data_IF_287031199681
#
_entry.id   IF_287031199681
#
_cell.length_a   1.000
_cell.length_b   1.000
_cell.length_c   1.000
_cell.angle_alpha   90.00
_cell.angle_beta   90.00
_cell.angle_gamma   90.00
#
_symmetry.space_group_name_H-M   'P 1'
#
loop_
_entity.id
_entity.type
_entity.pdbx_description
1 polymer ?
#
# COMPACT_ATOMS: atom_id res chain seq x y z
N UNK A 1 3.44 -32.45 -44.89
CA UNK A 1 3.50 -31.70 -45.78
C UNK A 1 3.73 -30.71 -46.11
N UNK A 2 5.06 -30.62 -47.04
CA UNK A 2 5.84 -29.12 -47.67
C UNK A 2 5.87 -27.80 -46.32
N UNK A 3 7.07 -27.71 -45.90
CA UNK A 3 8.05 -26.87 -45.67
C UNK A 3 8.56 -25.72 -46.88
N UNK A 4 8.34 -24.84 -46.74
CA UNK A 4 8.88 -23.52 -47.70
C UNK A 4 10.15 -23.07 -46.49
N UNK A 5 11.28 -23.22 -46.81
CA UNK A 5 12.56 -21.87 -46.89
C UNK A 5 12.72 -21.17 -47.34
N UNK A 6 12.60 -20.29 -47.01
CA UNK A 6 13.32 -19.10 -47.99
C UNK A 6 14.74 -18.55 -47.67
N UNK A 7 15.39 -18.86 -48.25
CA UNK A 7 17.09 -18.54 -48.43
C UNK A 7 17.11 -17.03 -48.95
N UNK A 8 17.27 -16.32 -48.59
CA UNK A 8 18.20 -14.71 -49.36
C UNK A 8 19.70 -14.21 -48.95
N UNK A 9 20.26 -15.01 -50.00
CA UNK A 9 21.72 -14.12 -50.26
C UNK A 9 21.99 -12.76 -49.90
N UNK A 10 23.26 -12.64 -49.80
CA UNK A 10 23.70 -11.25 -49.53
C UNK A 10 24.41 -10.57 -50.82
N UNK A 11 24.15 -9.23 -50.18
CA UNK A 11 25.23 -8.62 -51.55
C UNK A 11 25.90 -7.49 -50.82
N UNK A 12 27.22 -7.75 -50.43
CA UNK A 12 28.52 -7.33 -50.15
C UNK A 12 28.41 -5.33 -50.91
N UNK A 13 28.32 -4.27 -50.55
CA UNK A 13 28.63 -3.22 -51.26
C UNK A 13 29.70 -2.16 -50.26
N UNK A 14 30.83 -2.67 -50.00
CA UNK A 14 32.02 -1.45 -49.27
C UNK A 14 31.78 0.04 -49.95
N UNK A 15 31.42 0.75 -49.87
CA UNK A 15 31.77 2.42 -50.23
C UNK A 15 32.01 3.01 -48.97
N UNK A 16 33.59 3.29 -49.19
CA UNK A 16 34.25 4.23 -47.90
C UNK A 16 34.11 6.00 -48.51
N UNK A 17 33.52 6.33 -47.71
CA UNK A 17 33.48 7.94 -47.93
C UNK A 17 33.44 8.28 -46.26
N UNK A 18 34.73 8.88 -46.17
CA UNK A 18 35.65 9.50 -44.70
C UNK A 18 34.79 11.12 -45.10
N UNK A 19 33.78 11.35 -43.82
CA UNK A 19 33.04 12.66 -43.95
C UNK A 19 33.63 13.10 -42.51
N UNK A 20 34.14 14.07 -42.13
CA UNK A 20 34.52 14.13 -40.65
C UNK A 20 33.43 15.87 -40.47
N UNK A 21 32.43 14.79 -39.57
CA UNK A 21 31.64 15.96 -38.89
C UNK A 21 31.93 15.62 -37.14
N UNK A 22 32.41 17.32 -36.70
CA UNK A 22 32.22 17.39 -35.81
C UNK A 22 30.81 17.58 -35.60
N UNK A 23 31.04 16.34 -34.30
CA UNK A 23 29.39 15.89 -33.76
C UNK A 23 29.81 16.96 -32.17
N UNK A 24 28.98 18.45 -32.77
CA UNK A 24 28.44 18.69 -31.01
C UNK A 24 28.15 18.00 -30.58
N UNK A 25 28.25 17.30 -29.38
CA UNK A 25 28.02 16.29 -27.98
C UNK A 25 26.91 17.77 -27.25
N UNK A 26 25.92 17.52 -27.50
CA UNK A 26 24.68 17.99 -26.67
C UNK A 26 24.52 16.77 -25.74
N UNK A 27 25.03 16.55 -24.65
CA UNK A 27 25.22 15.97 -23.10
C UNK A 27 23.53 16.50 -23.11
N UNK A 28 22.38 15.72 -23.59
CA UNK A 28 21.28 16.21 -22.54
C UNK A 28 21.53 14.91 -21.58
N UNK A 29 21.79 15.09 -20.97
CA UNK A 29 22.10 14.92 -19.27
C UNK A 29 20.43 14.76 -19.20
N UNK A 30 19.97 13.48 -19.19
CA UNK A 30 18.64 13.00 -18.64
C UNK A 30 18.94 13.18 -17.30
N UNK A 31 18.61 13.96 -16.17
CA UNK A 31 18.10 14.21 -15.37
C UNK A 31 16.89 13.56 -14.89
N UNK A 32 17.48 12.10 -14.37
CA UNK A 32 16.24 11.13 -13.44
C UNK A 32 16.05 12.47 -12.54
N UNK A 33 15.20 13.40 -12.56
CA UNK A 33 14.72 14.04 -11.33
C UNK A 33 14.31 12.79 -10.55
N UNK A 34 15.31 12.38 -8.91
CA UNK A 34 14.96 12.03 -8.41
C UNK A 34 13.72 12.77 -7.75
N UNK A 35 12.44 12.39 -7.57
CA UNK A 35 11.76 12.79 -6.97
C UNK A 35 11.69 13.24 -5.60
N UNK A 36 12.37 14.24 -4.78
CA UNK A 36 12.43 14.63 -3.45
C UNK A 36 11.56 14.12 -2.81
N UNK A 37 11.90 13.30 -1.96
CA UNK A 37 10.95 12.58 -0.60
C UNK A 37 10.09 13.91 -0.28
N UNK A 38 8.52 13.68 -0.53
CA UNK A 38 8.23 14.67 0.00
C UNK A 38 7.72 14.53 1.01
N UNK A 39 8.02 14.95 2.25
CA UNK A 39 7.67 14.66 3.79
C UNK A 39 5.85 15.10 3.97
N UNK A 40 5.51 14.31 4.30
CA UNK A 40 3.86 14.38 4.76
C UNK A 40 3.82 14.05 6.19
N UNK A 41 2.59 14.43 6.66
CA UNK A 41 2.13 14.25 7.95
C UNK A 41 0.65 14.48 8.44
N UNK A 42 0.75 14.27 9.49
CA UNK A 42 -0.72 14.46 10.04
C UNK A 42 -1.40 15.39 10.86
N UNK A 43 -0.24 16.62 10.75
CA UNK A 43 -0.40 18.01 11.30
C UNK A 43 -0.06 18.93 10.71
N UNK A 44 0.00 20.39 11.11
CA UNK A 44 0.09 21.32 10.19
C UNK A 44 -0.02 21.54 8.63
N UNK A 45 1.13 22.17 7.95
CA UNK A 45 1.41 22.31 6.25
C UNK A 45 1.32 21.06 5.62
N UNK A 46 1.59 19.93 6.77
CA UNK A 46 1.87 18.40 5.96
C UNK A 46 0.80 17.41 6.29
N UNK A 47 0.22 18.15 6.63
CA UNK A 47 -1.62 17.19 7.59
C UNK A 47 -2.03 17.04 6.28
N UNK A 48 -3.36 15.75 6.46
CA UNK A 48 -4.33 15.59 5.30
C UNK A 48 -5.18 16.70 4.58
N UNK A 49 -5.21 17.99 4.91
CA UNK A 49 -6.18 18.66 4.55
C UNK A 49 -5.02 19.77 3.09
N UNK A 50 -3.57 19.22 2.98
CA UNK A 50 -2.71 19.65 2.16
C UNK A 50 -2.05 18.77 1.23
N UNK A 51 -2.41 17.52 1.61
CA UNK A 51 -1.66 16.35 0.57
C UNK A 51 -1.71 16.54 -0.45
N UNK A 52 -2.73 16.78 -1.42
CA UNK A 52 -2.59 17.08 -2.67
C UNK A 52 -2.13 18.26 -3.21
N UNK A 53 -1.82 19.29 -2.40
CA UNK A 53 -0.71 20.31 -2.79
C UNK A 53 0.54 20.00 -2.27
N UNK A 54 1.55 19.24 -1.96
CA UNK A 54 2.08 18.72 -1.40
C UNK A 54 3.28 17.97 -2.76
N UNK A 55 2.63 17.11 -3.51
CA UNK A 55 3.22 16.98 -4.85
C UNK A 55 1.97 16.60 -6.05
N UNK A 56 2.75 16.44 -7.37
CA UNK A 56 1.79 15.88 -8.16
C UNK A 56 1.52 14.79 -8.17
N UNK A 57 2.29 14.03 -7.22
CA UNK A 57 1.93 12.36 -7.08
C UNK A 57 0.40 11.95 -6.41
N UNK A 58 0.53 13.08 -4.95
CA UNK A 58 -0.70 13.25 -4.51
C UNK A 58 -1.56 13.50 -4.80
N UNK A 59 -1.97 14.49 -5.95
CA UNK A 59 -2.88 15.38 -6.75
C UNK A 59 -4.47 14.65 -6.50
N UNK A 60 -4.56 13.28 -6.53
CA UNK A 60 -5.29 12.41 -6.24
C UNK A 60 -6.54 12.53 -4.65
N UNK A 61 -5.35 12.70 -3.55
CA UNK A 61 -6.09 13.24 -2.36
C UNK A 61 -7.14 14.25 -2.44
N UNK A 62 -6.68 15.45 -3.29
CA UNK A 62 -7.36 16.49 -3.42
C UNK A 62 -8.37 16.17 -4.53
N UNK A 63 -8.11 15.98 -5.65
CA UNK A 63 -8.87 15.68 -6.46
C UNK A 63 -9.89 14.24 -7.43
N UNK A 64 -9.29 13.91 -6.51
CA UNK A 64 -10.21 12.12 -6.83
C UNK A 64 -11.52 12.08 -6.36
N UNK A 65 -11.93 11.54 -6.83
CA UNK A 65 -13.96 11.70 -6.53
C UNK A 65 -14.13 9.94 -5.96
N UNK A 66 -13.61 8.97 -5.43
CA UNK A 66 -13.51 8.02 -4.77
C UNK A 66 -12.64 8.09 -3.56
N UNK A 67 -12.81 9.08 -2.72
CA UNK A 67 -12.27 9.52 -1.78
C UNK A 67 -12.84 8.25 -0.49
N UNK A 68 -11.24 7.42 0.26
CA UNK A 68 -11.44 7.14 1.89
C UNK A 68 -9.71 7.42 2.29
N UNK A 69 -10.46 7.55 4.18
CA UNK A 69 -11.49 7.61 4.63
C UNK A 69 -12.32 7.98 4.67
N UNK A 70 -13.92 8.04 5.36
CA UNK A 70 -15.16 8.96 5.22
C UNK A 70 -15.73 9.05 6.14
N UNK A 71 -16.33 10.02 6.73
CA UNK A 71 -17.45 10.00 7.16
C UNK A 71 -19.15 9.01 6.62
N UNK A 72 -19.39 7.68 7.08
CA UNK A 72 -20.18 6.96 6.70
C UNK A 72 -21.87 7.64 7.49
N UNK A 73 -22.21 8.25 6.26
CA UNK A 73 -24.00 8.76 7.00
C UNK A 73 -25.06 7.82 6.78
N UNK A 74 -26.16 7.49 7.12
CA UNK A 74 -27.13 7.15 6.48
C UNK A 74 -27.19 5.65 6.45
N UNK A 75 -26.69 5.07 6.84
CA UNK A 75 -26.58 3.41 7.02
C UNK A 75 -27.54 2.83 6.61
N UNK A 76 -27.99 2.07 5.91
CA UNK A 76 -29.15 1.49 6.27
C UNK A 76 -29.09 -0.11 6.45
N UNK A 77 -29.70 -0.17 6.62
CA UNK A 77 -29.91 -2.23 7.74
C UNK A 77 -30.34 -2.91 6.49
N UNK A 78 -28.99 -3.59 6.14
CA UNK A 78 -29.33 -4.47 5.19
C UNK A 78 -28.50 -5.52 5.18
N UNK A 79 -29.41 -7.02 4.21
CA UNK A 79 -28.79 -8.05 4.67
C UNK A 79 -27.90 -8.22 3.29
N UNK A 80 -26.49 -8.15 3.71
CA UNK A 80 -24.99 -8.25 2.76
C UNK A 80 -24.64 -9.63 3.17
N UNK A 81 -23.48 -9.64 1.99
CA UNK A 81 -23.21 -11.19 2.11
C UNK A 81 -22.24 -11.24 3.30
N UNK A 82 -21.45 -12.56 3.78
CA UNK A 82 -20.66 -12.44 4.70
C UNK A 82 -19.27 -12.38 3.85
N UNK A 83 -18.19 -11.79 4.94
CA UNK A 83 -16.74 -11.55 4.13
C UNK A 83 -16.26 -12.66 4.34
N UNK A 84 -15.84 -13.61 3.58
CA UNK A 84 -15.44 -14.98 3.23
C UNK A 84 -14.03 -14.39 3.98
N UNK A 85 -13.59 -14.71 5.13
CA UNK A 85 -11.86 -14.42 5.32
C UNK A 85 -11.73 -15.57 6.11
N UNK A 86 -10.17 -16.24 5.58
CA UNK A 86 -9.84 -16.94 5.85
C UNK A 86 -8.34 -16.75 6.85
N UNK A 87 -8.64 -16.91 8.01
CA UNK A 87 -7.68 -16.38 8.98
C UNK A 87 -6.53 -17.62 9.32
N UNK A 88 -5.59 -17.49 9.21
CA UNK A 88 -4.27 -18.66 9.76
C UNK A 88 -3.28 -18.05 10.21
N UNK A 89 -2.67 -18.22 11.38
CA UNK A 89 -1.64 -17.94 12.50
C UNK A 89 -0.48 -17.65 11.29
N UNK A 90 0.27 -16.58 11.69
CA UNK A 90 1.27 -16.33 11.00
C UNK A 90 2.03 -15.25 11.40
N UNK A 91 4.04 -15.75 10.90
CA UNK A 91 4.94 -14.79 11.72
C UNK A 91 4.56 -13.57 11.13
N UNK A 92 4.78 -12.56 11.96
CA UNK A 92 4.72 -11.13 11.82
C UNK A 92 6.08 -10.59 12.34
N UNK A 93 6.64 -9.00 11.77
CA UNK A 93 6.94 -8.45 12.28
C UNK A 93 6.15 -6.73 12.77
N UNK A 94 6.55 -5.96 13.83
CA UNK A 94 5.75 -4.80 13.99
C UNK A 94 6.91 -3.91 13.81
N UNK A 95 6.62 -2.49 12.95
CA UNK A 95 7.30 -1.44 12.46
C UNK A 95 6.65 -0.03 12.90
N UNK A 96 8.08 1.10 13.29
CA UNK A 96 7.22 2.24 13.34
C UNK A 96 7.63 2.85 12.19
N UNK A 97 7.00 3.06 11.07
CA UNK A 97 7.37 3.39 10.56
C UNK A 97 7.35 5.15 10.17
N UNK A 98 7.21 5.55 11.02
CA UNK A 98 7.14 7.26 11.24
C UNK A 98 6.14 8.08 11.23
N UNK A 99 4.86 7.47 10.90
CA UNK A 99 3.65 7.34 10.26
C UNK A 99 2.93 6.84 11.34
N UNK A 100 3.10 5.42 11.61
CA UNK A 100 1.78 4.52 12.10
C UNK A 100 2.98 3.74 12.78
N UNK A 101 2.59 2.68 13.36
CA UNK A 101 2.48 1.50 13.88
C UNK A 101 2.29 0.50 12.88
N UNK A 102 2.97 -0.68 12.24
CA UNK A 102 2.48 -1.41 10.83
C UNK A 102 3.29 -2.65 11.54
N UNK A 103 2.02 -3.77 11.06
CA UNK A 103 2.15 -4.96 11.40
C UNK A 103 2.18 -5.80 9.93
N UNK A 104 3.32 -6.63 9.56
CA UNK A 104 3.57 -6.80 8.24
C UNK A 104 3.44 -8.18 8.43
N UNK A 105 3.56 -9.54 7.59
CA UNK A 105 3.66 -10.62 7.20
C UNK A 105 4.72 -11.38 6.20
N UNK A 106 5.45 -12.11 6.36
CA UNK A 106 6.74 -12.40 5.36
C UNK A 106 6.17 -13.55 4.82
N UNK A 107 5.24 -14.19 4.79
CA UNK A 107 4.67 -14.89 4.29
C UNK A 107 3.14 -14.83 4.38
N UNK A 108 2.15 -14.26 3.83
CA UNK A 108 1.05 -14.00 4.01
C UNK A 108 -0.12 -15.16 3.73
N UNK A 109 -0.39 -15.59 4.85
CA UNK A 109 -1.65 -17.06 4.78
C UNK A 109 -3.26 -16.24 4.71
N UNK A 110 -3.27 -15.02 5.41
CA UNK A 110 -4.60 -14.69 5.46
C UNK A 110 -5.00 -14.41 4.40
N UNK A 111 -6.35 -14.95 3.57
CA UNK A 111 -6.94 -14.07 2.72
C UNK A 111 -8.38 -13.72 3.02
N UNK A 112 -8.87 -13.01 1.96
CA UNK A 112 -9.96 -12.50 1.96
C UNK A 112 -10.89 -12.49 0.25
N UNK A 113 -11.67 -13.19 0.41
CA UNK A 113 -12.49 -13.38 -1.27
C UNK A 113 -13.44 -12.76 -1.18
N UNK A 114 -13.70 -11.79 -2.34
CA UNK A 114 -14.87 -10.84 -2.88
C UNK A 114 -14.91 -11.31 -4.41
N UNK A 115 -16.53 -11.99 -4.36
CA UNK A 115 -16.39 -12.92 -5.95
C UNK A 115 -15.71 -13.70 -6.24
N UNK A 116 -14.95 -13.37 -7.15
CA UNK A 116 -13.71 -14.54 -7.61
C UNK A 116 -12.52 -14.22 -7.77
N UNK A 117 -12.07 -12.74 -6.91
CA UNK A 117 -10.60 -12.22 -6.47
C UNK A 117 -10.23 -12.80 -5.10
N UNK A 118 -9.35 -13.46 -5.05
CA UNK A 118 -8.46 -13.90 -3.85
C UNK A 118 -7.30 -12.60 -3.06
N UNK A 119 -7.85 -12.15 -2.36
CA UNK A 119 -6.79 -10.67 -1.46
C UNK A 119 -6.34 -11.68 -0.54
N UNK A 120 -5.22 -11.16 -0.49
CA UNK A 120 -3.84 -11.97 0.73
C UNK A 120 -3.74 -10.56 1.64
N UNK A 121 -3.52 -10.52 2.84
CA UNK A 121 -3.15 -9.58 3.94
C UNK A 121 -1.86 -9.23 3.74
N UNK A 122 -1.64 -8.50 2.95
CA UNK A 122 -0.35 -7.65 2.87
C UNK A 122 0.44 -7.17 4.35
N UNK A 123 -0.08 -6.42 5.18
CA UNK A 123 0.07 -5.68 6.56
C UNK A 123 -1.25 -4.95 6.61
N UNK A 124 -1.15 -4.76 8.49
CA UNK A 124 -2.60 -4.12 8.77
C UNK A 124 -1.81 -2.89 9.44
N UNK A 125 -2.11 -1.54 10.23
CA UNK A 125 -1.37 -0.69 11.02
C UNK A 125 -2.65 0.36 11.92
N UNK A 126 -2.35 1.24 12.23
CA UNK A 126 -2.94 1.61 13.19
C UNK A 126 -3.35 3.07 13.17
N UNK A 127 -4.52 3.94 13.21
CA UNK A 127 -4.75 5.56 13.25
C UNK A 127 -5.75 5.82 14.87
N UNK A 128 -5.07 7.04 15.57
CA UNK A 128 -5.92 7.49 16.72
C UNK A 128 -5.41 8.94 16.76
N UNK A 129 -6.81 9.16 16.69
CA UNK A 129 -8.34 8.92 16.67
C UNK A 129 -8.26 8.03 15.16
N UNK A 130 -9.72 7.21 14.77
CA UNK A 130 -9.65 6.95 13.82
C UNK A 130 -10.20 8.00 12.44
N UNK A 131 -9.64 7.51 11.44
CA UNK A 131 -9.84 8.01 10.54
C UNK A 131 -11.49 8.35 9.55
N UNK A 132 -11.94 7.25 9.60
CA UNK A 132 -13.13 6.50 8.94
C UNK A 132 -14.24 7.38 10.25
N UNK A 133 -15.07 7.91 10.06
CA UNK A 133 -16.69 8.28 11.25
C UNK A 133 -17.78 7.44 10.96
N UNK A 134 -18.28 7.41 12.01
CA UNK A 134 -20.21 7.30 11.47
C UNK A 134 -20.79 8.53 12.38
N UNK A 135 -21.59 8.83 11.32
CA UNK A 135 -22.30 9.99 11.35
C UNK A 135 -21.35 11.46 12.47
N UNK A 136 -20.21 11.62 11.79
CA UNK A 136 -19.33 12.42 12.28
C UNK A 136 -19.03 12.30 13.74
N UNK A 137 -19.12 10.93 14.16
CA UNK A 137 -17.83 10.06 15.50
C UNK A 137 -16.93 9.73 15.05
N UNK A 138 -15.82 9.96 15.82
CA UNK A 138 -14.70 9.30 15.34
C UNK A 138 -14.33 8.33 16.58
N UNK A 139 -13.26 7.46 16.44
CA UNK A 139 -13.16 6.54 17.98
C UNK A 139 -11.80 6.63 18.03
N UNK A 140 -11.38 6.41 19.45
CA UNK A 140 -10.18 6.01 19.95
C UNK A 140 -8.82 5.59 19.03
N UNK A 141 -9.46 4.44 18.50
CA UNK A 141 -8.58 3.74 17.16
C UNK A 141 -9.21 3.38 16.45
N UNK A 142 -8.30 2.93 15.36
CA UNK A 142 -8.90 2.46 13.79
C UNK A 142 -7.76 1.32 13.58
N UNK A 143 -7.96 0.05 12.78
CA UNK A 143 -7.25 -0.41 12.44
C UNK A 143 -7.23 -0.81 10.77
N UNK A 144 -6.29 -1.00 9.87
CA UNK A 144 -6.62 -0.58 8.24
C UNK A 144 -5.87 -2.27 8.29
N UNK A 145 -6.41 -3.15 7.66
CA UNK A 145 -6.07 -4.54 7.17
C UNK A 145 -6.25 -4.36 5.90
N UNK A 146 -4.72 -4.27 5.11
CA UNK A 146 -4.56 -4.14 3.56
C UNK A 146 -4.43 -5.56 3.06
N UNK A 147 -5.58 -5.86 1.99
CA UNK A 147 -5.35 -6.62 1.47
C UNK A 147 -5.39 -6.61 0.00
N UNK A 148 -4.08 -7.61 -0.90
CA UNK A 148 -3.79 -7.04 -2.27
C UNK A 148 -4.29 -8.59 -2.88
N UNK A 149 -4.86 -8.34 -4.24
CA UNK A 149 -4.45 -9.85 -5.56
C UNK A 149 -3.53 -9.99 -5.97
N UNK A 150 -2.85 -10.90 -6.54
CA UNK A 150 -1.66 -10.98 -7.67
C UNK A 150 -1.91 -10.06 -8.65
N UNK A 151 -2.73 -9.72 -9.13
CA UNK A 151 -2.68 -8.73 -10.11
C UNK A 151 -3.12 -7.01 -9.65
N UNK A 152 -2.88 -7.00 -7.95
CA UNK A 152 -2.54 -5.91 -7.88
C UNK A 152 -3.88 -4.70 -7.29
N UNK A 153 -5.23 -5.60 -7.41
CA UNK A 153 -6.59 -4.55 -6.48
C UNK A 153 -6.35 -4.67 -5.21
N UNK A 154 -6.27 -3.66 -4.67
CA UNK A 154 -6.17 -3.18 -3.54
C UNK A 154 -7.57 -3.48 -2.80
N UNK A 155 -8.19 -3.94 -1.35
CA UNK A 155 -9.08 -4.01 -1.02
C UNK A 155 -8.40 -3.46 0.74
N UNK A 156 -9.35 -3.11 1.51
CA UNK A 156 -8.80 -2.65 3.20
C UNK A 156 -10.19 -2.64 3.86
N UNK A 157 -10.10 -3.80 4.97
CA UNK A 157 -11.20 -3.81 6.28
C UNK A 157 -10.54 -2.79 7.01
N UNK A 158 -11.27 -2.02 7.61
CA UNK A 158 -11.28 -0.91 9.05
C UNK A 158 -12.30 -1.47 9.60
N UNK A 159 -11.64 -1.44 10.98
CA UNK A 159 -12.12 -2.28 12.22
C UNK A 159 -12.02 -1.02 13.28
N UNK A 160 -12.98 -0.39 13.85
CA UNK A 160 -13.10 1.03 14.78
C UNK A 160 -13.55 0.09 16.04
N UNK A 161 -12.22 0.37 16.79
CA UNK A 161 -11.88 -0.12 18.71
C UNK A 161 -12.77 1.05 19.28
N UNK A 162 -13.44 0.46 20.24
CA UNK A 162 -13.41 1.74 21.53
C UNK A 162 -12.87 1.20 22.80
N UNK A 163 -13.01 2.28 23.82
CA UNK A 163 -12.27 1.82 25.38
C UNK A 163 -12.98 0.66 25.61
N UNK A 164 -12.05 -0.18 26.24
CA UNK A 164 -12.86 -1.45 26.74
C UNK A 164 -11.79 -2.62 27.92
N UNK A 165 -12.04 -3.61 27.67
CA UNK A 165 -11.29 -4.92 28.06
C UNK A 165 -9.86 -4.63 27.14
N UNK A 166 -8.46 -5.48 27.49
CA UNK A 166 -7.68 -5.53 27.16
C UNK A 166 -7.70 -6.79 26.14
N UNK A 167 -7.55 -6.15 24.49
CA UNK A 167 -7.42 -7.13 23.59
C UNK A 167 -6.20 -7.83 23.19
N UNK A 168 -5.72 -9.38 23.46
CA UNK A 168 -4.62 -10.06 23.87
C UNK A 168 -3.77 -9.92 22.67
N UNK A 169 -4.74 -10.03 21.41
CA UNK A 169 -3.84 -10.15 19.94
C UNK A 169 -3.25 -8.72 19.83
N UNK A 170 -3.81 -7.49 20.28
CA UNK A 170 -3.34 -5.65 20.41
C UNK A 170 -2.28 -6.12 21.32
N UNK A 171 -1.90 -6.16 22.49
CA UNK A 171 -1.53 -6.47 23.64
C UNK A 171 0.03 -6.96 23.24
N UNK A 172 0.25 -8.41 22.40
CA UNK A 172 1.70 -8.82 21.76
C UNK A 172 2.26 -7.78 20.92
N UNK A 173 1.47 -7.16 20.03
CA UNK A 173 1.89 -6.04 19.25
C UNK A 173 2.46 -4.78 20.05
N UNK A 174 1.78 -4.35 21.03
CA UNK A 174 2.44 -3.11 22.24
C UNK A 174 3.17 -3.16 23.04
N UNK A 175 3.55 -4.82 23.12
CA UNK A 175 4.58 -5.00 23.85
C UNK A 175 6.21 -5.17 23.39
N UNK A 176 6.10 -5.09 21.95
CA UNK A 176 6.77 -5.36 20.78
C UNK A 176 7.40 -4.00 20.34
N UNK A 177 6.55 -3.00 19.79
CA UNK A 177 5.82 -1.98 19.39
C UNK A 177 7.74 -1.41 18.94
N UNK A 178 8.46 -0.75 18.30
CA UNK A 178 9.44 0.12 18.32
C UNK A 178 9.31 1.20 18.53
N UNK A 179 10.39 1.52 19.86
CA UNK A 179 10.28 3.24 20.08
C UNK A 179 10.27 4.38 18.89
N UNK A 180 11.63 4.26 18.28
CA UNK A 180 12.11 4.64 17.07
C UNK A 180 11.58 4.22 15.90
N UNK A 181 11.22 5.83 14.93
CA UNK A 181 11.07 5.97 14.15
C UNK A 181 12.06 4.66 12.88
N UNK A 182 11.09 4.48 11.80
CA UNK A 182 12.18 3.24 10.94
C UNK A 182 13.01 2.36 11.61
N UNK A 183 12.14 1.62 12.46
CA UNK A 183 12.99 0.50 13.30
C UNK A 183 11.43 -0.75 13.31
N UNK A 184 11.68 -1.52 13.30
CA UNK A 184 11.09 -3.12 13.04
C UNK A 184 11.33 -4.18 14.39
N UNK A 185 10.84 -5.01 14.75
CA UNK A 185 10.97 -5.69 15.91
C UNK A 185 9.94 -7.32 15.54
N UNK A 186 10.28 -8.52 15.35
CA UNK A 186 9.53 -9.13 15.13
C UNK A 186 8.87 -9.86 16.52
N UNK A 187 8.04 -10.06 15.95
CA UNK A 187 7.02 -10.54 17.00
C UNK A 187 7.44 -12.03 17.66
N UNK A 188 7.58 -12.22 18.76
CA UNK A 188 7.97 -13.73 19.21
C UNK A 188 7.44 -15.38 19.22
N UNK A 189 6.11 -14.95 18.68
CA UNK A 189 5.13 -15.57 18.56
C UNK A 189 4.29 -15.55 17.42
N UNK A 190 3.74 -16.31 16.12
CA UNK A 190 2.71 -15.97 15.32
C UNK A 190 1.53 -15.18 15.94
N UNK A 191 0.71 -14.39 15.00
CA UNK A 191 -0.56 -13.86 14.99
C UNK A 191 -1.62 -14.39 14.34
N UNK A 192 -2.77 -14.78 15.68
CA UNK A 192 -4.16 -14.54 15.24
C UNK A 192 -4.49 -13.98 14.93
N UNK A 193 -5.77 -13.98 14.18
CA UNK A 193 -6.63 -12.53 13.80
C UNK A 193 -7.98 -13.01 13.96
N UNK A 194 -8.31 -14.01 14.65
CA UNK A 194 -9.54 -15.08 14.68
C UNK A 194 -9.83 -14.34 16.22
N UNK A 195 -9.16 -13.60 16.97
CA UNK A 195 -9.42 -12.94 18.33
C UNK A 195 -10.29 -11.65 18.40
#
# INVERSE_FOLDING_TARGET
MNKKSFKIIGLVSLVASTVLLVACQSDTKNESSKSKDVQWGYTGATGPNHWGDLSKDYELSKNGKEQSPINITGAEDVDLPELNLNNQESEAQVENNGHTIEVSFKNPKNTLTIGDDVYKLQQFHFHAPSENEIDGQTYPLEGHFVYKTDNGKITVISVLYNYGDENQALKQIWDKMPQAANTETELPQAISLDD
#
